data_IF_033262133181
#
_entry.id   IF_033262133181
#
_cell.length_a   1.000
_cell.length_b   1.000
_cell.length_c   1.000
_cell.angle_alpha   90.00
_cell.angle_beta   90.00
_cell.angle_gamma   90.00
#
_symmetry.space_group_name_H-M   'P 1'
#
loop_
_entity.id
_entity.type
_entity.pdbx_description
1 polymer ?
#
# COMPACT_ATOMS: atom_id res chain seq x y z
N UNK A 1 41.16 67.85 7.45
CA UNK A 1 42.79 68.32 6.69
C UNK A 1 43.06 66.48 5.70
N UNK A 2 42.94 67.21 4.45
CA UNK A 2 43.36 66.28 3.73
C UNK A 2 44.76 65.77 3.64
N UNK A 3 45.08 64.30 2.93
CA UNK A 3 45.28 64.96 1.52
C UNK A 3 44.77 63.76 0.30
N UNK A 4 45.30 63.91 -0.58
CA UNK A 4 44.55 63.53 -2.23
C UNK A 4 45.54 62.87 -3.02
N UNK A 5 43.87 61.86 -4.25
CA UNK A 5 44.41 61.55 -4.87
C UNK A 5 45.51 61.26 -5.51
N UNK A 6 45.89 59.89 -6.22
CA UNK A 6 46.54 59.46 -7.41
C UNK A 6 45.84 58.78 -8.08
N UNK A 7 45.69 58.66 -9.72
CA UNK A 7 44.68 57.75 -10.14
C UNK A 7 45.49 56.51 -10.75
N UNK A 8 44.41 55.18 -11.06
CA UNK A 8 45.09 54.72 -12.26
C UNK A 8 43.09 54.40 -13.03
N UNK A 9 42.97 54.88 -14.06
CA UNK A 9 41.70 53.82 -14.45
C UNK A 9 42.49 52.61 -14.96
N UNK A 10 41.98 51.80 -15.07
CA UNK A 10 41.61 50.11 -16.05
C UNK A 10 40.26 49.66 -16.26
N UNK A 11 39.83 49.69 -17.56
CA UNK A 11 38.67 49.48 -17.77
C UNK A 11 38.06 47.45 -17.41
N UNK A 12 36.67 47.64 -16.67
CA UNK A 12 36.99 46.22 -16.88
C UNK A 12 35.32 45.89 -17.03
N UNK A 13 34.79 46.05 -18.04
CA UNK A 13 33.21 45.58 -18.23
C UNK A 13 33.16 44.19 -17.65
N UNK A 14 32.39 43.34 -17.04
CA UNK A 14 32.35 42.20 -17.12
C UNK A 14 31.37 41.71 -15.59
N UNK A 15 30.08 41.84 -15.79
CA UNK A 15 29.20 40.90 -14.99
C UNK A 15 28.52 40.83 -14.04
N UNK A 16 27.53 41.97 -13.49
CA UNK A 16 26.81 41.50 -12.21
C UNK A 16 26.41 39.04 -12.11
N UNK A 17 27.15 38.58 -11.75
CA UNK A 17 27.00 37.36 -11.56
C UNK A 17 25.51 37.67 -10.31
N UNK A 18 24.69 37.49 -10.64
CA UNK A 18 23.47 37.10 -10.13
C UNK A 18 23.83 35.46 -9.54
N UNK A 19 24.38 34.97 -8.22
CA UNK A 19 24.13 34.30 -7.74
C UNK A 19 22.58 33.75 -7.20
N UNK A 20 22.42 33.29 -8.34
CA UNK A 20 20.90 31.99 -8.23
C UNK A 20 21.37 31.38 -7.65
N UNK A 21 20.68 31.27 -6.40
CA UNK A 21 20.33 30.46 -5.61
C UNK A 21 19.52 28.56 -6.31
N UNK A 22 20.09 27.92 -6.29
CA UNK A 22 19.19 26.58 -6.67
C UNK A 22 18.19 26.82 -6.35
N UNK A 23 16.92 27.42 -7.44
CA UNK A 23 15.72 26.84 -7.45
C UNK A 23 15.97 25.43 -6.44
N UNK A 24 14.78 25.10 -5.45
CA UNK A 24 14.57 23.43 -5.32
C UNK A 24 13.89 23.24 -6.56
N UNK A 25 14.38 22.77 -7.38
CA UNK A 25 13.33 21.98 -8.56
C UNK A 25 12.63 21.17 -7.28
N UNK A 26 11.57 21.55 -7.04
CA UNK A 26 10.26 20.60 -6.42
C UNK A 26 10.61 19.50 -7.79
N UNK A 27 11.13 18.42 -7.20
CA UNK A 27 11.07 17.07 -8.34
C UNK A 27 9.18 16.87 -8.02
N UNK A 28 8.57 17.35 -9.64
CA UNK A 28 7.14 17.33 -10.04
C UNK A 28 7.55 15.33 -10.35
N UNK A 29 7.87 14.65 -9.19
CA UNK A 29 7.18 13.34 -8.53
C UNK A 29 5.65 13.75 -8.47
N UNK A 30 4.90 14.11 -9.45
CA UNK A 30 3.83 13.80 -8.97
C UNK A 30 3.54 12.72 -9.55
N UNK A 31 3.42 11.07 -8.34
CA UNK A 31 2.76 9.93 -7.81
C UNK A 31 1.76 10.02 -8.93
N UNK A 32 1.70 9.45 -10.22
CA UNK A 32 0.32 9.62 -11.20
C UNK A 32 -0.82 9.39 -10.30
N UNK A 33 -1.12 10.26 -10.04
CA UNK A 33 -2.42 10.45 -8.62
C UNK A 33 -3.68 10.16 -9.68
N UNK A 34 -3.76 8.64 -9.71
CA UNK A 34 -4.79 8.16 -10.56
C UNK A 34 -5.65 7.23 -9.70
N UNK A 35 -7.07 7.79 -9.68
CA UNK A 35 -7.80 6.95 -8.85
C UNK A 35 -7.41 5.55 -8.54
N UNK A 36 -7.15 4.64 -7.22
CA UNK A 36 -6.62 2.84 -7.47
C UNK A 36 -8.11 2.47 -7.33
N UNK A 37 -7.99 1.23 -8.18
CA UNK A 37 -9.28 0.10 -8.98
C UNK A 37 -10.13 -0.23 -7.77
N UNK A 38 -11.43 0.17 -7.79
CA UNK A 38 -12.50 -0.21 -6.92
C UNK A 38 -12.69 -1.97 -7.52
N UNK A 39 -12.02 -2.60 -6.53
CA UNK A 39 -13.01 -4.30 -6.64
C UNK A 39 -13.55 -4.83 -5.79
N UNK A 40 -14.14 -5.85 -5.80
CA UNK A 40 -15.05 -6.46 -5.21
C UNK A 40 -14.20 -6.70 -3.65
N UNK A 41 -15.05 -6.77 -2.76
CA UNK A 41 -14.70 -7.34 -1.03
C UNK A 41 -14.91 -8.62 -0.97
N UNK A 42 -15.45 -9.37 -1.44
CA UNK A 42 -15.45 -10.80 -1.95
C UNK A 42 -16.29 -11.48 -0.80
N UNK A 43 -16.51 -12.79 -0.96
CA UNK A 43 -17.37 -13.76 0.46
C UNK A 43 -17.20 -13.55 1.70
N UNK A 44 -16.35 -12.87 2.02
CA UNK A 44 -15.45 -13.09 3.25
C UNK A 44 -15.44 -11.58 4.38
N UNK A 45 -15.78 -10.80 3.96
CA UNK A 45 -15.97 -9.71 4.25
C UNK A 45 -16.91 -9.43 6.10
N UNK A 46 -15.99 -9.21 6.79
CA UNK A 46 -17.15 -9.45 7.94
C UNK A 46 -17.01 -7.49 8.72
N UNK A 47 -18.59 -7.33 9.03
CA UNK A 47 -18.11 -5.61 10.06
C UNK A 47 -17.86 -6.04 11.47
N UNK A 48 -16.68 -6.82 11.63
CA UNK A 48 -16.22 -6.38 13.19
C UNK A 48 -15.02 -6.29 13.26
N UNK A 49 -13.94 -5.70 12.17
CA UNK A 49 -12.57 -6.05 12.23
C UNK A 49 -12.72 -5.39 13.58
N UNK A 50 -10.88 -5.66 14.25
CA UNK A 50 -10.27 -5.25 15.89
C UNK A 50 -9.59 -4.11 15.35
N UNK A 51 -9.34 -2.75 15.89
CA UNK A 51 -8.74 -1.97 16.07
C UNK A 51 -7.01 -2.24 16.39
N UNK A 52 -6.10 -2.79 15.93
CA UNK A 52 -5.06 -3.36 15.75
C UNK A 52 -4.20 -3.79 14.63
N UNK A 53 -2.76 -3.30 15.13
CA UNK A 53 -1.42 -3.38 14.25
C UNK A 53 -1.13 -4.15 13.67
N UNK A 54 -0.93 -5.96 14.79
CA UNK A 54 -0.32 -6.66 14.38
C UNK A 54 -1.97 -7.83 14.73
N UNK A 55 -1.99 -8.28 13.62
CA UNK A 55 -3.24 -9.49 12.99
C UNK A 55 -2.84 -10.55 13.12
N UNK A 56 -1.64 -11.28 13.47
CA UNK A 56 -1.25 -12.59 12.65
C UNK A 56 -1.82 -13.39 13.47
N UNK A 57 -2.57 -13.18 14.80
CA UNK A 57 -3.03 -13.91 15.53
C UNK A 57 -2.29 -15.61 16.14
N UNK A 58 -0.89 -15.19 15.69
CA UNK A 58 0.37 -16.41 15.96
C UNK A 58 -0.11 -17.31 14.33
N UNK A 59 -0.69 -16.93 13.72
CA UNK A 59 -0.76 -17.91 12.36
C UNK A 59 0.50 -17.96 11.66
N UNK A 60 0.97 -19.05 11.25
CA UNK A 60 2.29 -19.15 10.58
C UNK A 60 2.16 -18.94 8.94
N UNK A 61 3.73 -18.50 8.77
CA UNK A 61 3.62 -17.82 7.85
C UNK A 61 4.87 -16.87 7.36
N UNK A 62 5.82 -16.35 6.26
CA UNK A 62 6.61 -15.52 6.02
C UNK A 62 6.06 -14.42 6.45
N UNK A 63 6.64 -13.93 7.55
CA UNK A 63 6.34 -12.17 8.31
C UNK A 63 6.09 -11.28 7.05
N UNK A 64 5.25 -10.57 7.26
CA UNK A 64 4.75 -9.22 6.23
C UNK A 64 4.23 -7.85 7.31
N UNK A 65 5.09 -6.48 6.58
CA UNK A 65 4.42 -5.68 7.11
C UNK A 65 4.24 -5.19 5.90
N UNK A 66 3.01 -4.54 6.14
CA UNK A 66 1.86 -3.74 4.88
C UNK A 66 1.65 -2.40 5.66
N UNK A 67 2.35 -1.66 4.50
CA UNK A 67 3.05 -0.29 4.88
C UNK A 67 1.58 0.60 3.48
N UNK A 68 0.60 1.16 3.89
CA UNK A 68 0.06 1.97 3.43
C UNK A 68 -0.02 3.22 3.39
N UNK A 69 -0.66 4.33 2.08
CA UNK A 69 -0.46 5.92 2.52
C UNK A 69 -2.12 6.03 1.14
N UNK A 70 -2.95 6.45 2.12
CA UNK A 70 -4.33 7.16 1.54
C UNK A 70 -3.50 8.38 1.41
N UNK A 71 -4.39 8.89 0.16
CA UNK A 71 -4.50 10.18 -0.42
C UNK A 71 -5.95 10.28 -1.23
N UNK A 72 -6.51 11.63 -1.14
CA UNK A 72 -7.26 11.94 -1.52
C UNK A 72 -7.72 12.41 -3.30
N UNK A 73 -8.26 11.94 -3.90
CA UNK A 73 -8.10 12.36 -5.64
C UNK A 73 -7.98 14.05 -5.70
N UNK A 74 -8.73 14.79 -4.86
CA UNK A 74 -8.53 15.94 -5.17
C UNK A 74 -7.36 16.43 -4.32
N UNK A 75 -6.62 16.87 -5.05
CA UNK A 75 -4.86 17.53 -5.01
C UNK A 75 -4.16 16.98 -4.33
N UNK A 76 -4.47 15.15 -4.36
CA UNK A 76 -3.19 14.41 -4.05
C UNK A 76 -3.00 14.66 -2.68
N UNK A 77 -3.56 14.86 -2.09
CA UNK A 77 -3.13 15.40 -0.44
C UNK A 77 -3.09 14.28 0.62
N UNK A 78 -2.54 13.93 1.16
CA UNK A 78 -3.00 12.76 2.41
C UNK A 78 -4.07 12.67 2.76
N UNK A 79 -4.76 11.42 3.28
CA UNK A 79 -5.60 10.91 3.89
C UNK A 79 -5.64 10.83 5.48
N UNK A 80 -5.40 11.51 6.23
CA UNK A 80 -5.78 11.38 7.49
C UNK A 80 -6.72 11.23 8.07
N UNK A 81 -6.94 10.08 9.29
CA UNK A 81 -8.22 9.81 10.15
C UNK A 81 -9.39 9.06 9.34
N UNK A 82 -9.16 8.52 8.16
CA UNK A 82 -9.39 7.77 7.78
C UNK A 82 -9.07 6.06 8.28
N UNK A 83 -10.06 5.04 8.46
CA UNK A 83 -10.04 3.81 8.81
C UNK A 83 -9.97 2.64 7.79
N UNK A 84 -8.08 2.26 7.68
CA UNK A 84 -7.83 1.32 6.81
C UNK A 84 -8.46 -0.14 7.62
N UNK A 85 -9.07 -0.63 6.77
CA UNK A 85 -9.73 -2.03 7.44
C UNK A 85 -9.24 -3.24 6.18
N UNK A 86 -8.22 -4.21 6.67
CA UNK A 86 -7.68 -5.22 5.74
C UNK A 86 -7.74 -6.61 6.26
N UNK A 87 -8.41 -7.71 5.68
CA UNK A 87 -8.44 -9.01 5.38
C UNK A 87 -7.91 -9.96 4.66
N UNK A 88 -7.34 -11.10 4.88
CA UNK A 88 -7.21 -11.85 4.26
C UNK A 88 -6.47 -13.49 4.51
N UNK A 89 -6.68 -14.37 3.62
CA UNK A 89 -6.40 -15.98 4.28
C UNK A 89 -5.05 -16.17 4.72
N UNK A 90 -4.75 -17.02 5.89
CA UNK A 90 -3.78 -17.50 6.17
C UNK A 90 -2.70 -18.28 4.79
N UNK A 91 -1.70 -18.74 4.98
CA UNK A 91 -0.91 -19.44 4.57
C UNK A 91 -1.79 -20.75 3.70
N UNK A 92 -2.76 -21.17 4.28
CA UNK A 92 -3.31 -22.40 4.34
C UNK A 92 -4.34 -21.80 2.98
N UNK A 93 -5.04 -20.88 3.02
CA UNK A 93 -5.58 -20.44 1.83
C UNK A 93 -7.23 -20.11 2.87
N UNK A 94 -7.17 -20.32 3.81
CA UNK A 94 -8.48 -20.00 4.56
C UNK A 94 -8.56 -18.58 5.13
N UNK A 95 -9.88 -18.31 5.46
CA UNK A 95 -10.10 -16.97 6.15
C UNK A 95 -10.61 -17.44 7.23
N UNK A 96 -10.63 -16.65 8.57
CA UNK A 96 -10.71 -16.32 9.66
C UNK A 96 -12.44 -15.91 9.45
N UNK A 97 -13.59 -16.72 10.46
CA UNK A 97 -14.52 -15.77 10.80
C UNK A 97 -15.75 -16.55 10.15
N UNK A 98 -15.04 -17.89 9.35
CA UNK A 98 -16.26 -18.22 8.47
C UNK A 98 -16.34 -19.87 8.87
N UNK A 99 -18.06 -20.30 8.89
CA UNK A 99 -17.99 -21.30 9.03
C UNK A 99 -18.36 -21.81 10.53
N UNK A 100 -17.89 -23.14 10.63
CA UNK A 100 -17.25 -23.70 12.24
C UNK A 100 -16.59 -22.34 12.89
N UNK A 101 -15.65 -22.06 12.38
CA UNK A 101 -14.85 -20.70 12.87
C UNK A 101 -14.95 -19.50 13.13
N UNK A 102 -16.32 -19.41 13.26
CA UNK A 102 -16.84 -18.09 13.22
C UNK A 102 -16.56 -17.30 14.72
N UNK A 103 -16.20 -17.33 15.68
CA UNK A 103 -15.16 -16.80 16.54
C UNK A 103 -13.60 -15.88 16.13
N UNK A 104 -13.28 -16.49 15.32
CA UNK A 104 -11.57 -16.26 15.36
C UNK A 104 -11.36 -14.92 14.19
N UNK A 105 -10.57 -13.79 14.43
CA UNK A 105 -10.20 -12.91 13.60
C UNK A 105 -8.99 -12.79 12.77
N UNK A 106 -8.02 -13.90 12.94
CA UNK A 106 -6.78 -13.50 12.44
C UNK A 106 -6.64 -13.39 11.14
N UNK A 107 -5.74 -12.21 10.95
CA UNK A 107 -5.31 -11.76 9.51
C UNK A 107 -6.70 -10.67 9.51
N UNK A 108 -7.27 -10.23 10.30
CA UNK A 108 -8.10 -9.01 9.63
C UNK A 108 -7.88 -7.98 11.22
N UNK A 109 -7.94 -6.78 10.52
CA UNK A 109 -7.25 -5.78 11.33
C UNK A 109 -8.14 -4.45 10.70
N UNK A 110 -8.13 -3.12 11.71
CA UNK A 110 -8.13 -1.77 11.46
C UNK A 110 -7.26 -0.95 12.05
N UNK A 111 -6.83 0.12 10.93
CA UNK A 111 -5.81 1.03 11.57
C UNK A 111 -6.61 2.65 10.66
N UNK A 112 -6.01 3.25 12.05
CA UNK A 112 -6.41 4.75 11.30
C UNK A 112 -4.87 5.45 10.88
N UNK A 113 -5.47 5.83 9.58
CA UNK A 113 -4.23 6.96 9.02
C UNK A 113 -4.05 7.90 9.56
N UNK A 114 -3.11 8.38 9.41
CA UNK A 114 -1.99 9.78 10.00
C UNK A 114 -2.19 10.79 9.81
N UNK A 115 -2.11 11.67 9.68
CA UNK A 115 -1.85 13.17 9.18
C UNK A 115 -1.08 12.82 8.07
N UNK A 116 0.08 11.98 7.26
CA UNK A 116 0.74 11.88 6.21
C UNK A 116 -0.11 10.86 5.75
N UNK A 117 -1.17 10.33 6.10
CA UNK A 117 -2.39 9.24 5.19
C UNK A 117 -1.54 7.84 5.77
N UNK A 118 -0.65 7.77 6.27
CA UNK A 118 0.00 6.61 6.44
C UNK A 118 -1.00 5.45 7.99
N UNK A 119 -0.80 3.83 7.06
CA UNK A 119 -1.37 3.36 7.72
C UNK A 119 -0.40 1.49 7.69
N UNK A 120 0.08 1.00 8.84
CA UNK A 120 0.45 -0.33 9.07
C UNK A 120 0.22 -1.35 9.52
N UNK A 121 0.16 -2.69 9.24
CA UNK A 121 -0.03 -3.64 9.79
C UNK A 121 1.29 -4.69 9.76
N UNK A 122 1.15 -5.34 10.50
CA UNK A 122 1.85 -6.74 10.35
C UNK A 122 1.39 -7.94 10.74
N UNK A 123 1.47 -8.86 9.87
CA UNK A 123 0.75 -9.95 8.78
C UNK A 123 2.08 -10.94 8.81
N UNK A 124 1.24 -11.55 8.27
CA UNK A 124 1.94 -12.97 7.21
C UNK A 124 1.86 -12.91 5.75
N UNK A 125 2.57 -13.10 4.79
CA UNK A 125 2.27 -13.29 3.79
C UNK A 125 1.26 -13.90 3.03
N UNK A 126 0.19 -14.26 2.99
CA UNK A 126 -1.18 -14.30 2.15
C UNK A 126 -0.96 -15.73 1.35
N UNK A 127 -1.43 -17.23 1.74
CA UNK A 127 -1.47 -17.69 0.90
C UNK A 127 -1.91 -17.73 -0.26
N UNK A 128 -3.25 -19.19 -1.16
CA UNK A 128 -3.75 -18.21 -2.35
C UNK A 128 -4.62 -19.44 -2.03
N UNK A 129 -5.79 -19.65 -2.67
CA UNK A 129 -7.18 -20.50 -2.32
C UNK A 129 -7.58 -20.99 -3.98
N UNK A 130 -7.91 -21.88 -4.44
CA UNK A 130 -8.55 -22.54 -5.94
C UNK A 130 -9.42 -21.25 -6.16
N UNK A 131 -8.17 -20.76 -7.42
CA UNK A 131 -9.22 -19.57 -8.66
C UNK A 131 -8.83 -18.31 -8.12
N UNK A 132 -7.62 -18.22 -7.06
CA UNK A 132 -7.81 -16.55 -6.76
C UNK A 132 -6.17 -17.06 -6.46
N UNK A 133 -5.05 -15.59 -7.13
CA UNK A 133 -4.04 -15.38 -6.19
C UNK A 133 -3.96 -14.62 -5.14
N UNK A 134 -2.16 -14.59 -4.63
CA UNK A 134 -2.35 -14.15 -3.66
C UNK A 134 -2.70 -12.60 -3.76
N UNK A 135 -3.72 -12.24 -2.45
CA UNK A 135 -4.10 -10.93 -2.25
C UNK A 135 -4.29 -10.91 -0.80
N UNK A 136 -4.36 -8.98 -0.48
CA UNK A 136 -4.80 -9.10 0.93
C UNK A 136 -6.22 -7.78 0.33
N UNK A 137 -7.54 -8.16 1.01
CA UNK A 137 -8.44 -7.12 0.95
C UNK A 137 -8.33 -5.91 1.71
N UNK A 138 -8.62 -4.60 0.90
CA UNK A 138 -9.38 -3.86 1.86
C UNK A 138 -10.34 -3.18 2.09
N UNK A 139 -10.41 -2.13 2.88
CA UNK A 139 -11.99 -1.44 2.77
C UNK A 139 -11.57 -0.01 3.49
N UNK A 140 -11.32 1.42 2.96
CA UNK A 140 -11.36 2.45 3.14
C UNK A 140 -12.38 3.00 3.81
N UNK A 141 -12.60 3.48 5.15
CA UNK A 141 -13.74 4.25 5.98
C UNK A 141 -13.07 5.73 5.89
N UNK A 142 -14.32 6.54 6.00
CA UNK A 142 -14.11 7.99 6.52
C UNK A 142 -15.60 8.40 6.75
N UNK A 143 -15.51 8.06 8.29
CA UNK A 143 -16.92 8.41 9.17
C UNK A 143 -17.42 6.75 8.83
N UNK A 144 -18.65 6.79 8.75
CA UNK A 144 -19.66 6.01 8.70
C UNK A 144 -19.76 5.70 7.09
N UNK A 145 -18.65 5.88 5.59
CA UNK A 145 -19.15 5.64 4.67
C UNK A 145 -18.06 5.15 4.43
N UNK A 146 -17.89 4.02 3.45
CA UNK A 146 -17.22 2.97 2.83
C UNK A 146 -16.51 3.88 1.65
N UNK A 147 -15.71 4.34 1.70
CA UNK A 147 -15.15 5.11 0.13
C UNK A 147 -14.27 4.51 -0.59
N UNK A 148 -13.88 3.57 -0.40
CA UNK A 148 -13.04 2.50 -1.62
C UNK A 148 -12.69 0.95 -0.94
N UNK A 149 -13.27 0.18 -1.44
CA UNK A 149 -13.04 -1.20 -1.97
C UNK A 149 -11.98 -1.93 -2.65
N UNK A 150 -11.24 -2.53 -2.53
CA UNK A 150 -10.13 -3.05 -3.25
C UNK A 150 -9.12 -4.29 -2.57
N UNK A 151 -8.04 -4.76 -3.39
CA UNK A 151 -7.45 -5.38 -3.16
C UNK A 151 -5.80 -5.21 -3.45
N UNK A 152 -4.94 -5.61 -2.55
CA UNK A 152 -3.52 -5.02 -2.87
C UNK A 152 -3.10 -6.74 -3.66
N UNK A 153 -2.59 -6.51 -4.56
CA UNK A 153 -1.44 -8.13 -5.30
C UNK A 153 0.05 -7.24 -4.76
N UNK A 154 0.53 -9.10 -5.63
CA UNK A 154 2.51 -9.09 -4.94
C UNK A 154 2.63 -9.40 -6.33
N UNK A 155 4.31 -8.68 -6.76
CA UNK A 155 5.20 -9.49 -7.78
C UNK A 155 5.23 -10.48 -7.77
N UNK A 156 4.64 -11.63 -8.22
CA UNK A 156 4.51 -13.28 -8.13
C UNK A 156 6.06 -14.05 -7.99
N UNK A 157 7.14 -13.43 -9.19
CA UNK A 157 8.37 -13.30 -9.23
C UNK A 157 9.53 -13.37 -7.39
N UNK A 158 8.78 -12.62 -7.05
CA UNK A 158 9.31 -12.02 -5.20
C UNK A 158 8.84 -13.34 -4.39
N UNK A 159 7.71 -13.32 -4.72
CA UNK A 159 6.91 -14.17 -3.56
C UNK A 159 6.53 -16.23 -3.94
N UNK A 160 7.35 -16.20 -5.00
CA UNK A 160 7.50 -17.73 -5.67
C UNK A 160 7.83 -18.71 -4.68
N UNK A 161 9.75 -18.03 -4.20
CA UNK A 161 9.94 -19.08 -3.34
C UNK A 161 9.56 -19.39 -1.90
N UNK A 162 8.72 -18.06 -1.52
CA UNK A 162 7.69 -18.68 -0.48
C UNK A 162 6.88 -19.19 -0.54
N UNK A 163 5.79 -19.57 -1.70
CA UNK A 163 4.98 -19.91 -2.08
C UNK A 163 5.26 -21.77 -2.55
N UNK A 164 6.81 -22.06 -2.46
CA UNK A 164 7.30 -23.30 -2.29
C UNK A 164 7.48 -23.71 -1.27
N UNK A 165 7.16 -23.57 -0.31
CA UNK A 165 8.16 -24.33 1.05
C UNK A 165 6.91 -24.34 2.14
N UNK A 166 6.28 -25.21 3.30
CA UNK A 166 5.83 -24.60 3.82
C UNK A 166 5.84 -23.96 4.81
N UNK A 167 4.85 -22.68 5.13
CA UNK A 167 3.65 -23.91 5.52
C UNK A 167 3.15 -23.05 4.30
N UNK A 168 3.09 -22.97 3.35
CA UNK A 168 2.25 -22.50 1.77
C UNK A 168 2.16 -23.56 0.91
N UNK A 169 2.93 -24.23 0.69
CA UNK A 169 3.20 -25.56 -0.37
C UNK A 169 2.24 -26.07 0.18
N UNK A 170 1.18 -26.67 -0.54
CA UNK A 170 -0.02 -27.76 -0.45
C UNK A 170 -0.13 -28.70 -1.02
N UNK A 171 0.03 -30.00 -1.34
CA UNK A 171 -0.29 -30.82 -2.17
C UNK A 171 -1.49 -31.07 -2.69
N UNK A 172 -2.01 -31.04 -3.76
CA UNK A 172 -3.31 -31.01 -4.32
C UNK A 172 -3.62 -29.40 -4.78
N UNK A 173 -3.15 -28.54 -4.21
CA UNK A 173 -3.98 -26.81 -4.32
C UNK A 173 -2.86 -26.24 -5.75
N UNK A 174 -3.11 -25.80 -6.69
CA UNK A 174 -2.37 -25.67 -7.91
C UNK A 174 -2.85 -23.81 -7.43
N UNK A 175 -1.54 -23.47 -7.73
CA UNK A 175 -1.61 -21.89 -7.26
C UNK A 175 -1.86 -20.89 -8.71
N UNK A 176 -2.83 -20.26 -8.56
CA UNK A 176 -3.71 -19.31 -9.91
C UNK A 176 -2.94 -18.61 -9.92
N UNK A 177 -1.90 -18.07 -11.29
CA UNK A 177 -1.40 -16.62 -11.37
C UNK A 177 -2.36 -15.24 -11.44
N UNK A 178 -1.56 -14.31 -11.42
CA UNK A 178 -2.14 -12.75 -11.44
C UNK A 178 -2.86 -12.90 -13.06
N UNK A 179 -2.43 -13.29 -13.95
CA UNK A 179 -2.97 -13.71 -15.91
C UNK A 179 -4.11 -14.57 -15.57
N UNK A 180 -4.49 -15.53 -15.08
CA UNK A 180 -5.35 -16.39 -14.50
C UNK A 180 -6.89 -15.79 -13.59
N UNK A 181 -6.43 -15.37 -12.13
CA UNK A 181 -7.27 -14.63 -11.69
C UNK A 181 -8.26 -13.76 -12.00
N UNK A 182 -9.55 -13.93 -11.90
CA UNK A 182 -10.50 -13.19 -12.95
C UNK A 182 -11.04 -11.38 -11.80
N UNK A 183 -10.17 -11.63 -10.97
CA UNK A 183 -10.88 -9.90 -9.60
C UNK A 183 -9.63 -9.50 -10.34
N UNK A 184 -8.32 -9.86 -10.45
CA UNK A 184 -6.99 -9.11 -11.28
C UNK A 184 -7.29 -8.57 -12.91
N UNK A 185 -7.39 -9.68 -13.65
CA UNK A 185 -7.86 -8.96 -14.51
C UNK A 185 -9.38 -8.36 -15.16
N UNK A 186 -9.85 -8.29 -14.43
CA UNK A 186 -11.05 -7.71 -14.65
C UNK A 186 -11.62 -6.40 -13.84
N UNK A 187 -10.61 -6.48 -12.64
CA UNK A 187 -11.09 -5.31 -12.02
C UNK A 187 -9.46 -4.41 -11.65
N UNK A 188 -8.87 -4.26 -12.96
CA UNK A 188 -7.64 -3.25 -12.85
C UNK A 188 -6.57 -3.93 -11.75
N UNK A 189 -6.30 -4.63 -11.58
CA UNK A 189 -5.18 -5.73 -10.22
C UNK A 189 -3.86 -5.08 -10.57
N UNK A 190 -3.65 -5.08 -12.36
CA UNK A 190 -2.49 -4.33 -12.13
C UNK A 190 -2.13 -2.84 -11.84
N UNK A 191 -2.97 -2.15 -11.30
CA UNK A 191 -2.89 -0.86 -10.79
C UNK A 191 -2.91 -1.10 -9.21
N UNK A 192 -2.79 -2.26 -8.63
CA UNK A 192 -3.00 -2.35 -7.02
C UNK A 192 -1.81 -3.77 -7.07
N UNK A 193 -0.78 -4.02 -7.37
CA UNK A 193 0.46 -4.42 -7.68
C UNK A 193 1.13 -3.58 -6.22
N UNK A 194 1.41 -4.38 -4.98
CA UNK A 194 2.50 -3.64 -3.96
C UNK A 194 4.40 -3.25 -5.14
N UNK A 195 4.66 -2.43 -4.43
CA UNK A 195 6.02 -2.24 -4.47
C UNK A 195 6.74 -3.37 -2.93
N UNK A 196 7.20 -3.95 -2.95
CA UNK A 196 7.72 -5.32 -2.23
C UNK A 196 9.14 -5.41 -2.27
N UNK A 197 9.56 -5.27 -0.60
CA UNK A 197 11.16 -5.17 -0.45
C UNK A 197 11.17 -6.55 0.20
N UNK A 198 12.37 -7.01 0.35
CA UNK A 198 12.80 -7.59 0.97
C UNK A 198 13.20 -7.00 2.37
N UNK A 199 12.99 -7.74 4.16
CA UNK A 199 13.47 -6.77 4.75
C UNK A 199 14.34 -8.04 5.87
N UNK A 200 14.73 -9.40 5.75
CA UNK A 200 15.87 -10.34 6.07
C UNK A 200 15.07 -11.09 7.07
N UNK A 201 13.98 -10.29 7.32
CA UNK A 201 12.68 -11.38 8.10
C UNK A 201 11.34 -12.06 7.30
N UNK A 202 11.24 -11.00 6.09
CA UNK A 202 10.12 -11.49 5.56
C UNK A 202 10.39 -10.45 4.23
N UNK A 203 9.00 -9.65 4.35
CA UNK A 203 8.55 -8.37 3.43
C UNK A 203 8.27 -7.31 3.98
N UNK A 204 8.17 -6.41 3.43
CA UNK A 204 7.24 -4.68 3.49
C UNK A 204 6.61 -4.64 1.91
N UNK A 205 5.60 -4.82 2.37
CA UNK A 205 5.26 -4.84 1.34
C UNK A 205 3.66 -3.30 1.23
N UNK A 206 4.37 -2.29 0.29
CA UNK A 206 3.73 -0.60 0.12
C UNK A 206 2.84 -0.62 -1.28
N UNK A 207 1.60 -0.17 -0.75
CA UNK A 207 0.99 0.12 -2.05
C UNK A 207 0.13 2.05 -1.20
N UNK A 208 0.08 2.97 -2.52
CA UNK A 208 -0.40 3.77 -2.23
C UNK A 208 -2.02 3.95 -2.82
N UNK A 209 -3.23 4.07 -2.00
CA UNK A 209 -4.45 4.24 -2.12
C UNK A 209 -4.13 5.57 -2.53
N UNK A 210 -5.21 5.98 -3.89
CA UNK A 210 -5.61 7.35 -3.97
C UNK A 210 -7.62 7.47 -4.52
N UNK A 211 -8.10 7.90 -3.46
CA UNK A 211 -9.46 7.67 -3.66
C UNK A 211 -10.22 8.68 -3.78
N UNK A 212 -11.76 8.83 -4.17
CA UNK A 212 -12.67 10.09 -4.10
C UNK A 212 -13.03 9.74 -2.51
N UNK A 213 -12.73 11.14 -2.06
CA UNK A 213 -13.83 11.18 -0.83
C UNK A 213 -15.42 11.51 -0.79
N UNK A 214 -15.48 11.71 -1.87
CA UNK A 214 -17.24 11.80 -2.42
C UNK A 214 -17.70 10.72 -2.63
N UNK A 215 -16.90 9.66 -2.80
CA UNK A 215 -17.31 7.87 -3.78
C UNK A 215 -18.49 7.69 -1.93
N UNK A 216 -19.12 6.62 -2.62
CA UNK A 216 -19.92 5.63 -1.88
C UNK A 216 -20.21 4.23 -2.55
N UNK A 217 -19.30 3.56 -2.07
CA UNK A 217 -18.63 2.17 -2.91
C UNK A 217 -19.12 1.34 -1.97
#
# INVERSE_FOLDING_TARGET
>A
MHPTRRQLMQLGLGGLVLLSWPRFVRADNARACHLSPVQTAGPFYLEDALLRQDITDGKPGTPLRLQFQALQLDGCLPLGDAALEIWHCDAQGAYSGVGSDSASRFLRGVQITDDDGHAEFRSILPGYYPGRTNHVHLKLHLGERDIHTGQLYFPEAAIRPAMARPPYAHPGQVWTPLEQDYVFRRQQGEQSIAELLEDGEGFVARLTLVVDTRANT
#
